data_IF_789887445356
#
_entry.id   IF_789887445356
#
_cell.length_a   1.000
_cell.length_b   1.000
_cell.length_c   1.000
_cell.angle_alpha   90.00
_cell.angle_beta   90.00
_cell.angle_gamma   90.00
#
_symmetry.space_group_name_H-M   'P 1'
#
loop_
_entity.id
_entity.type
_entity.pdbx_description
1 polymer ?
#
# COMPACT_ATOMS: atom_id res chain seq x y z
N UNK A 1 21.33 16.12 -0.69
CA UNK A 1 20.33 14.83 -1.61
C UNK A 1 19.67 14.34 -0.41
N UNK A 2 18.45 14.95 0.06
CA UNK A 2 17.80 14.41 0.92
C UNK A 2 16.27 14.18 0.02
N UNK A 3 15.21 13.28 -0.01
CA UNK A 3 13.87 13.36 -0.68
C UNK A 3 13.28 13.74 0.44
N UNK A 4 12.30 14.38 -0.81
CA UNK A 4 10.34 15.24 0.13
C UNK A 4 9.79 13.75 0.59
N UNK A 5 9.94 13.80 1.98
CA UNK A 5 8.93 12.63 2.83
C UNK A 5 9.93 12.38 4.12
N UNK A 6 10.67 13.05 4.66
CA UNK A 6 10.91 13.21 5.80
C UNK A 6 10.95 13.83 6.78
N UNK A 7 9.54 14.20 6.87
CA UNK A 7 8.40 14.58 8.17
C UNK A 7 8.60 14.14 9.13
N UNK A 8 9.28 14.57 9.86
CA UNK A 8 9.42 14.16 11.42
C UNK A 8 8.12 13.75 11.73
N UNK A 9 7.73 11.94 11.86
CA UNK A 9 6.81 11.49 12.33
C UNK A 9 7.15 10.86 13.51
N UNK A 10 6.53 12.04 14.61
CA UNK A 10 6.96 11.80 16.67
C UNK A 10 5.60 11.03 16.95
N UNK A 11 4.54 10.92 15.87
CA UNK A 11 3.24 10.13 16.39
C UNK A 11 1.74 9.70 15.47
N UNK A 12 2.73 9.94 13.91
CA UNK A 12 1.58 8.83 12.99
C UNK A 12 1.81 7.83 12.59
N UNK A 13 0.27 6.65 12.97
CA UNK A 13 0.36 5.49 12.86
C UNK A 13 0.73 5.25 11.48
N UNK A 14 1.03 3.64 11.47
CA UNK A 14 1.54 2.84 10.09
C UNK A 14 0.35 2.91 9.22
N UNK A 15 0.55 3.29 7.74
CA UNK A 15 -0.28 2.98 6.92
C UNK A 15 -0.78 1.61 6.18
N UNK A 16 -1.60 1.48 5.72
CA UNK A 16 -1.90 -0.14 5.14
C UNK A 16 -0.25 -0.45 4.36
N UNK A 17 0.06 0.68 3.16
CA UNK A 17 1.50 0.39 2.62
C UNK A 17 2.02 0.03 3.30
N UNK A 18 2.33 0.52 4.44
CA UNK A 18 4.22 0.50 5.27
C UNK A 18 4.24 -1.02 6.07
N UNK A 19 2.98 -1.51 5.72
CA UNK A 19 2.91 -3.03 6.47
C UNK A 19 3.26 -3.96 5.64
N UNK A 20 3.56 -5.02 6.46
CA UNK A 20 3.59 -6.56 6.12
C UNK A 20 2.06 -7.22 5.70
N UNK A 21 1.53 -7.03 4.18
CA UNK A 21 0.06 -7.27 4.65
C UNK A 21 0.13 -8.73 3.81
N UNK A 22 -0.91 -9.13 3.72
CA UNK A 22 -1.47 -10.55 3.04
C UNK A 22 -2.53 -10.62 2.67
N UNK A 23 -2.56 -11.21 1.35
CA UNK A 23 -4.07 -10.70 0.05
C UNK A 23 -4.29 -12.00 -0.14
N UNK A 24 -5.52 -12.27 -0.05
CA UNK A 24 -5.88 -13.65 -0.17
C UNK A 24 -6.01 -13.88 -2.28
N UNK A 25 -6.21 -13.20 -2.70
CA UNK A 25 -6.15 -12.92 -3.93
C UNK A 25 -5.08 -13.16 -4.47
N UNK A 26 -3.88 -12.60 -3.83
CA UNK A 26 -2.28 -12.80 -4.71
C UNK A 26 -2.20 -14.48 -4.18
N UNK A 27 -2.62 -15.03 -2.81
CA UNK A 27 -2.06 -15.75 -2.52
C UNK A 27 -3.07 -16.95 -3.19
N UNK A 28 -4.10 -16.94 -3.86
CA UNK A 28 -4.76 -17.53 -4.48
C UNK A 28 -4.08 -17.64 -5.57
N UNK A 29 -3.37 -16.51 -6.51
CA UNK A 29 -2.94 -16.45 -8.14
C UNK A 29 -1.70 -17.31 -7.69
N UNK A 30 -1.00 -17.39 -6.42
CA UNK A 30 0.29 -18.37 -6.57
C UNK A 30 0.41 -19.59 -5.86
N UNK A 31 -1.15 -20.06 -5.70
CA UNK A 31 -1.44 -21.39 -5.22
C UNK A 31 -1.19 -21.93 -4.18
N UNK A 32 -1.21 -20.83 -3.09
CA UNK A 32 -1.29 -20.71 -1.67
C UNK A 32 -2.37 -21.13 -0.37
N UNK A 33 -3.30 -21.73 -1.63
CA UNK A 33 -4.77 -21.85 -0.89
C UNK A 33 -5.09 -23.08 -1.23
N UNK A 34 -4.12 -23.98 -1.78
CA UNK A 34 -4.69 -25.26 -2.28
C UNK A 34 -4.80 -25.90 -0.84
N UNK A 35 -5.28 -27.57 -0.60
CA UNK A 35 -5.25 -28.21 0.45
C UNK A 35 -3.98 -28.78 0.64
N UNK A 36 -3.42 -29.16 1.70
CA UNK A 36 -1.94 -29.44 1.93
C UNK A 36 -1.03 -28.39 1.26
N UNK A 37 -1.24 -27.17 1.16
CA UNK A 37 -0.07 -26.04 0.79
C UNK A 37 0.49 -26.25 2.59
N UNK A 38 1.54 -26.25 2.35
CA UNK A 38 3.07 -25.36 3.23
C UNK A 38 4.17 -24.29 2.66
N UNK A 39 4.38 -23.50 2.77
CA UNK A 39 5.32 -22.79 2.46
C UNK A 39 5.46 -21.17 2.91
N UNK A 40 6.21 -20.14 2.13
CA UNK A 40 6.36 -19.22 3.19
C UNK A 40 6.00 -17.84 2.16
N UNK A 41 5.46 -16.70 2.79
CA UNK A 41 5.58 -15.35 2.64
C UNK A 41 6.11 -14.67 2.63
N UNK A 42 6.62 -13.93 1.41
CA UNK A 42 8.02 -13.00 1.70
C UNK A 42 7.13 -11.54 0.99
N UNK A 43 8.05 -10.76 1.41
CA UNK A 43 7.95 -9.15 1.18
C UNK A 43 9.08 -8.65 0.89
N UNK A 44 9.29 -7.77 -0.08
CA UNK A 44 10.60 -7.17 -0.87
C UNK A 44 9.89 -5.54 -1.07
N UNK A 45 11.36 -4.78 -0.94
CA UNK A 45 11.18 -3.41 -1.09
C UNK A 45 12.47 -3.19 -1.62
N UNK A 46 12.61 -2.33 -3.02
CA UNK A 46 13.48 -2.39 -3.88
C UNK A 46 14.44 -3.53 -4.31
N UNK A 47 14.38 -4.86 -4.56
CA UNK A 47 14.55 -5.71 -4.60
C UNK A 47 15.50 -6.80 -3.39
N UNK A 48 15.39 -5.81 -2.44
CA UNK A 48 15.19 -6.76 -0.71
C UNK A 48 14.19 -7.12 -0.14
N UNK A 49 14.52 -8.44 0.57
CA UNK A 49 13.11 -8.91 1.06
C UNK A 49 13.34 -8.32 2.33
N UNK A 50 12.23 -7.64 3.01
CA UNK A 50 11.73 -7.10 4.12
C UNK A 50 11.39 -8.12 5.17
N UNK A 51 10.83 -9.54 4.78
CA UNK A 51 10.73 -10.16 6.15
C UNK A 51 9.83 -11.24 5.34
N UNK A 52 10.06 -12.57 6.13
CA UNK A 52 9.25 -13.46 5.56
C UNK A 52 8.55 -14.37 6.94
N UNK A 53 7.36 -15.17 6.29
CA UNK A 53 6.91 -15.86 7.45
C UNK A 53 6.44 -17.14 6.98
N UNK A 54 6.23 -18.19 7.49
CA UNK A 54 5.76 -19.83 7.44
C UNK A 54 4.20 -19.10 7.30
N UNK A 55 3.45 -20.31 6.47
CA UNK A 55 2.17 -20.61 5.74
C UNK A 55 1.65 -21.83 5.61
N UNK A 56 0.61 -22.01 6.14
CA UNK A 56 0.04 -23.59 5.61
C UNK A 56 -1.16 -23.43 5.47
N UNK A 57 -1.84 -24.22 4.89
CA UNK A 57 -3.24 -24.53 4.81
C UNK A 57 -3.57 -26.10 5.82
N UNK A 58 -4.64 -25.97 6.66
CA UNK A 58 -5.37 -27.05 7.32
C UNK A 58 -6.83 -26.62 7.03
N UNK A 59 -7.43 -27.67 6.23
CA UNK A 59 -8.97 -27.39 5.78
C UNK A 59 -9.61 -26.41 5.14
N UNK A 60 -10.11 -25.58 5.97
CA UNK A 60 -10.45 -24.02 5.52
C UNK A 60 -9.66 -23.05 6.63
N UNK A 61 -8.76 -23.43 6.87
CA UNK A 61 -7.83 -22.73 7.76
C UNK A 61 -6.28 -22.28 7.01
N UNK A 62 -6.06 -20.93 7.10
CA UNK A 62 -5.09 -20.74 6.47
C UNK A 62 -3.99 -20.22 8.18
N UNK A 63 -2.79 -21.08 8.10
CA UNK A 63 -2.52 -20.60 9.55
C UNK A 63 -0.77 -20.03 9.48
N UNK A 64 -0.14 -19.55 10.02
CA UNK A 64 1.10 -18.67 9.90
C UNK A 64 1.42 -18.95 11.04
N UNK A 65 2.97 -18.98 10.71
CA UNK A 65 3.98 -19.11 11.67
C UNK A 65 5.03 -18.17 11.40
N UNK A 66 5.53 -17.38 12.49
CA UNK A 66 6.37 -16.02 11.91
C UNK A 66 6.70 -15.90 13.51
N UNK A 67 7.88 -14.88 13.30
CA UNK A 67 8.49 -14.34 14.70
C UNK A 67 7.83 -13.30 14.85
N UNK A 68 7.54 -12.67 16.08
CA UNK A 68 7.13 -11.22 16.66
C UNK A 68 8.63 -10.54 17.44
N UNK A 69 8.53 -9.47 17.44
CA UNK A 69 9.12 -8.80 18.67
C UNK A 69 8.59 -7.72 18.79
N UNK A 70 8.17 -7.41 20.48
CA UNK A 70 7.90 -6.23 20.64
C UNK A 70 9.08 -4.93 20.73
N UNK A 71 8.66 -4.13 21.40
CA UNK A 71 9.49 -2.44 21.47
C UNK A 71 10.88 -2.83 21.71
N UNK A 72 11.06 -3.68 22.39
CA UNK A 72 12.62 -3.86 23.57
C UNK A 72 12.76 -5.68 24.08
N UNK A 73 12.16 -6.33 22.87
CA UNK A 73 11.47 -7.55 23.23
C UNK A 73 12.85 -8.43 22.70
N UNK A 74 12.85 -10.00 23.36
CA UNK A 74 13.36 -10.87 22.16
C UNK A 74 11.96 -11.38 21.34
N UNK A 75 12.88 -12.03 19.95
CA UNK A 75 11.58 -12.64 18.87
C UNK A 75 11.09 -13.95 19.68
N UNK A 76 9.69 -13.56 19.89
CA UNK A 76 8.98 -14.97 20.26
C UNK A 76 8.33 -15.18 19.01
N UNK A 77 7.92 -16.83 18.85
CA UNK A 77 7.31 -17.82 17.91
C UNK A 77 5.50 -17.29 18.44
N UNK A 78 5.12 -16.84 17.28
CA UNK A 78 3.73 -16.69 17.20
C UNK A 78 3.24 -18.19 16.24
N UNK A 79 2.06 -18.54 16.30
CA UNK A 79 1.70 -18.99 15.60
C UNK A 79 0.12 -18.41 15.51
N UNK A 80 -0.38 -18.45 14.45
CA UNK A 80 -1.75 -17.70 14.17
C UNK A 80 -2.76 -18.33 13.19
N UNK A 81 -4.24 -18.69 13.63
CA UNK A 81 -4.96 -19.28 12.99
C UNK A 81 -5.89 -18.23 12.02
N UNK A 82 -6.06 -17.98 10.73
CA UNK A 82 -6.74 -17.54 10.10
C UNK A 82 -8.14 -18.06 9.15
N UNK A 83 -9.45 -17.99 9.63
CA UNK A 83 -10.64 -18.79 8.80
C UNK A 83 -10.50 -18.46 8.30
N UNK A 84 -10.82 -19.69 6.14
CA UNK A 84 -11.06 -18.65 5.13
C UNK A 84 -13.05 -19.01 4.90
N UNK A 85 -13.80 -17.78 4.17
CA UNK A 85 -14.75 -18.41 4.02
C UNK A 85 -14.91 -18.06 2.75
N UNK A 86 -16.26 -18.70 2.01
CA UNK A 86 -16.25 -18.30 0.82
C UNK A 86 -17.62 -17.50 0.21
N UNK A 87 -18.08 -16.33 -0.55
CA UNK A 87 -19.50 -15.63 -0.91
C UNK A 87 -19.73 -16.40 -2.84
N UNK A 88 -20.66 -16.52 -2.57
CA UNK A 88 -21.65 -17.14 -4.22
C UNK A 88 -20.82 -15.43 -4.60
N UNK A 89 -20.28 -15.88 -6.43
CA UNK A 89 -20.56 -14.77 -6.89
C UNK A 89 -21.92 -14.59 -8.42
N UNK A 90 -22.42 -13.57 -8.56
CA UNK A 90 -23.60 -13.31 -9.47
C UNK A 90 -23.35 -14.40 -10.93
N UNK A 91 -22.20 -14.13 -11.28
CA UNK A 91 -21.63 -14.69 -12.90
C UNK A 91 -20.69 -16.14 -12.42
N UNK A 92 -21.47 -16.73 -11.46
CA UNK A 92 -20.73 -18.03 -11.32
C UNK A 92 -19.76 -18.21 -10.84
N UNK A 93 -19.62 -19.21 -9.26
CA UNK A 93 -17.83 -19.74 -8.96
C UNK A 93 -18.06 -19.08 -7.49
N UNK A 94 -17.08 -19.01 -6.86
CA UNK A 94 -16.95 -18.35 -5.32
C UNK A 94 -15.65 -17.44 -5.08
N UNK A 95 -16.04 -16.19 -4.75
CA UNK A 95 -15.18 -15.42 -4.08
C UNK A 95 -14.32 -15.50 -2.69
N UNK A 96 -12.94 -15.89 -2.80
CA UNK A 96 -12.48 -16.54 -1.15
C UNK A 96 -12.61 -15.07 -0.08
N UNK A 97 -12.26 -14.86 1.17
CA UNK A 97 -12.09 -14.34 1.66
C UNK A 97 -11.61 -14.70 3.48
N UNK A 98 -10.51 -13.77 4.13
CA UNK A 98 -10.11 -13.83 5.16
C UNK A 98 -11.23 -13.57 6.10
N UNK A 99 -11.94 -14.38 7.56
CA UNK A 99 -12.25 -13.92 8.24
C UNK A 99 -11.36 -13.71 9.20
N UNK A 100 -11.07 -11.89 9.86
CA UNK A 100 -10.50 -11.17 10.71
C UNK A 100 -10.80 -11.47 12.01
N UNK A 101 -9.63 -12.33 12.78
CA UNK A 101 -9.01 -12.77 13.55
C UNK A 101 -9.98 -12.33 15.07
N UNK A 102 -10.24 -11.09 14.75
CA UNK A 102 -10.54 -10.14 15.72
C UNK A 102 -12.07 -10.13 15.67
N UNK A 103 -12.26 -9.62 14.48
CA UNK A 103 -13.53 -8.81 14.71
C UNK A 103 -14.78 -9.68 13.57
N UNK A 104 -14.20 -10.63 12.89
CA UNK A 104 -14.62 -11.78 12.19
C UNK A 104 -15.10 -11.47 11.06
N UNK A 105 -15.07 -10.01 10.69
CA UNK A 105 -15.31 -9.47 9.29
C UNK A 105 -14.60 -9.92 8.05
N UNK A 106 -15.56 -10.73 7.08
CA UNK A 106 -14.90 -10.91 5.57
C UNK A 106 -13.77 -10.07 5.04
N UNK A 107 -12.77 -10.16 4.97
CA UNK A 107 -11.64 -9.29 4.15
C UNK A 107 -10.71 -10.00 3.38
N UNK A 108 -10.15 -8.50 2.57
CA UNK A 108 -9.44 -9.49 0.84
C UNK A 108 -7.74 -9.48 2.11
N UNK A 109 -7.80 -8.75 2.64
CA UNK A 109 -6.51 -8.26 3.19
C UNK A 109 -6.37 -8.14 4.59
N UNK A 110 -4.95 -8.58 5.37
CA UNK A 110 -4.82 -8.21 6.68
C UNK A 110 -3.70 -7.86 7.09
N UNK A 111 -3.06 -6.96 7.61
CA UNK A 111 -1.76 -6.54 7.82
C UNK A 111 -1.38 -6.51 9.04
N UNK A 112 -0.05 -7.39 9.04
CA UNK A 112 0.84 -7.49 10.22
C UNK A 112 1.32 -5.96 10.90
N UNK A 113 0.41 -4.90 11.38
CA UNK A 113 1.11 -3.59 12.03
C UNK A 113 1.71 -3.93 13.68
N UNK A 114 1.29 -4.98 14.34
CA UNK A 114 1.84 -5.65 15.47
C UNK A 114 1.85 -6.86 15.58
N UNK A 115 1.42 -7.50 16.77
CA UNK A 115 1.67 -9.10 17.03
C UNK A 115 0.32 -10.28 15.93
N UNK A 116 -0.45 -9.71 15.49
CA UNK A 116 -0.71 -10.30 14.77
C UNK A 116 -1.19 -10.00 13.35
N UNK A 117 -1.73 -10.84 12.43
CA UNK A 117 -2.06 -10.44 10.95
C UNK A 117 -4.04 -9.71 11.04
N UNK A 118 -3.76 -9.00 11.43
CA UNK A 118 -5.46 -8.62 11.66
C UNK A 118 -6.10 -7.67 10.26
N UNK A 119 -7.22 -7.41 10.13
CA UNK A 119 -8.21 -6.39 9.58
C UNK A 119 -7.52 -4.92 9.53
N UNK A 120 -7.58 -3.97 8.51
CA UNK A 120 -7.28 -2.51 8.58
C UNK A 120 -7.56 -1.78 9.94
N UNK A 121 -9.53 -2.46 9.73
CA UNK A 121 -10.25 -1.95 10.76
C UNK A 121 -9.77 -1.94 12.20
N UNK A 122 -9.24 -3.39 12.28
CA UNK A 122 -9.01 -3.50 14.02
C UNK A 122 -7.83 -2.85 14.33
N UNK A 123 -6.83 -2.70 13.17
CA UNK A 123 -5.45 -1.76 13.66
C UNK A 123 -5.56 -0.71 12.98
N UNK A 124 -6.85 0.22 13.00
CA UNK A 124 -7.50 1.64 12.92
C UNK A 124 -6.22 2.46 11.77
N UNK A 125 -5.51 1.41 10.80
CA UNK A 125 -4.80 1.77 9.39
C UNK A 125 -5.58 2.51 8.75
N UNK A 126 -5.05 3.58 8.52
CA UNK A 126 -5.76 4.33 7.13
C UNK A 126 -4.73 4.19 5.92
N UNK A 127 -4.99 4.50 4.80
CA UNK A 127 -4.45 4.34 3.82
C UNK A 127 -3.86 5.74 4.00
N UNK A 128 -2.68 5.26 2.92
CA UNK A 128 -1.42 6.17 2.74
C UNK A 128 -2.39 7.22 2.32
N UNK A 129 -3.11 7.07 1.15
CA UNK A 129 -3.58 8.24 0.44
C UNK A 129 -5.04 8.89 1.07
N UNK A 130 -5.11 8.53 2.51
CA UNK A 130 -5.84 9.27 3.33
C UNK A 130 -4.98 10.14 4.26
N UNK A 131 -3.92 9.78 4.46
CA UNK A 131 -2.64 10.73 5.45
C UNK A 131 -2.01 11.54 4.69
N UNK A 132 -2.46 11.39 2.99
CA UNK A 132 -1.89 12.80 1.99
C UNK A 132 -1.86 13.95 2.10
N UNK A 133 -1.00 14.64 2.48
CA UNK A 133 -1.38 16.09 2.93
C UNK A 133 -1.78 17.00 0.81
N UNK A 134 -2.24 18.19 1.62
CA UNK A 134 -2.84 18.70 -0.03
C UNK A 134 -1.98 18.84 -0.91
N UNK A 135 -0.64 19.21 -0.21
CA UNK A 135 0.81 19.70 -0.42
C UNK A 135 0.87 17.97 -1.46
N UNK A 136 1.15 17.24 -0.83
CA UNK A 136 1.49 15.85 -1.79
C UNK A 136 1.12 15.46 -2.68
N UNK A 137 -0.74 15.23 -3.07
CA UNK A 137 -1.76 15.35 -3.58
C UNK A 137 -1.19 16.56 -4.63
N UNK A 138 -1.43 17.53 -4.50
CA UNK A 138 -0.91 17.90 -5.78
C UNK A 138 0.50 17.78 -6.41
N UNK A 139 1.64 17.31 -5.96
CA UNK A 139 2.79 16.88 -6.24
C UNK A 139 2.90 15.91 -6.93
N UNK A 140 1.75 14.60 -6.56
CA UNK A 140 1.57 13.49 -7.06
C UNK A 140 0.70 13.60 -8.44
N UNK A 141 -0.34 14.52 -8.43
CA UNK A 141 -0.98 14.88 -9.42
C UNK A 141 0.18 15.54 -10.81
N UNK A 142 0.73 16.39 -10.52
CA UNK A 142 2.07 16.75 -11.17
C UNK A 142 2.55 16.16 -12.02
N UNK A 143 2.84 14.96 -11.27
CA UNK A 143 3.99 14.29 -11.46
C UNK A 143 3.70 12.81 -12.44
N UNK A 144 2.00 12.22 -12.23
CA UNK A 144 1.73 11.69 -12.73
C UNK A 144 1.23 12.10 -14.57
N UNK A 145 1.03 13.22 -14.20
CA UNK A 145 1.11 14.18 -15.83
C UNK A 145 2.15 14.42 -16.52
N UNK A 146 3.35 14.47 -15.52
CA UNK A 146 4.79 14.86 -15.93
C UNK A 146 5.18 13.48 -16.79
N UNK A 147 4.95 12.40 -16.08
CA UNK A 147 5.28 10.96 -16.68
C UNK A 147 4.32 11.02 -17.67
N UNK A 148 2.80 10.77 -17.60
CA UNK A 148 2.23 11.20 -18.91
C UNK A 148 2.77 11.59 -20.60
N UNK A 149 3.46 13.41 -20.09
CA UNK A 149 4.09 13.78 -21.30
C UNK A 149 5.52 13.44 -21.00
N UNK A 150 5.85 12.42 -21.04
CA UNK A 150 7.40 12.20 -21.32
C UNK A 150 8.17 13.20 -21.01
N UNK A 151 7.90 14.12 -19.45
CA UNK A 151 8.65 15.61 -19.06
C UNK A 151 9.76 15.02 -17.87
N UNK A 152 10.44 15.93 -17.86
CA UNK A 152 11.08 15.64 -16.36
C UNK A 152 10.70 15.33 -15.26
N UNK A 153 10.75 14.87 -14.57
CA UNK A 153 10.15 14.71 -13.13
C UNK A 153 10.68 15.32 -12.24
N UNK A 154 11.49 16.76 -12.17
CA UNK A 154 11.91 17.34 -11.73
C UNK A 154 10.72 19.07 -11.40
N UNK A 155 10.61 19.06 -10.08
CA UNK A 155 9.51 19.55 -10.53
C UNK A 155 9.52 21.49 -11.15
N UNK A 156 10.86 21.51 -10.56
CA UNK A 156 11.20 22.89 -10.83
C UNK A 156 11.57 23.11 -12.60
N UNK A 157 11.48 21.97 -13.30
CA UNK A 157 12.22 22.15 -15.01
C UNK A 157 10.26 22.35 -15.75
N UNK A 158 10.44 22.86 -16.48
CA UNK A 158 9.65 23.61 -17.69
C UNK A 158 8.91 22.23 -18.25
N UNK A 159 7.77 21.94 -18.44
CA UNK A 159 7.47 20.90 -19.28
C UNK A 159 6.94 21.36 -21.11
N UNK A 160 8.22 21.53 -21.43
CA UNK A 160 8.66 22.07 -22.85
C UNK A 160 8.06 20.62 -23.96
N UNK A 161 8.16 19.87 -24.04
CA UNK A 161 7.76 18.93 -25.15
C UNK A 161 6.34 18.09 -25.41
N UNK A 162 6.03 18.45 -26.65
CA UNK A 162 5.08 17.49 -26.70
C UNK A 162 4.93 15.79 -27.27
N UNK A 163 4.61 15.02 -26.72
CA UNK A 163 4.57 13.63 -26.99
C UNK A 163 4.27 13.72 -28.47
N UNK A 164 5.20 12.31 -29.59
CA UNK A 164 4.55 12.30 -30.76
C UNK A 164 2.89 12.39 -31.06
N UNK A 165 2.53 11.56 -30.33
CA UNK A 165 1.27 11.56 -30.95
C UNK A 165 -0.17 12.23 -30.11
N UNK A 166 0.41 12.71 -29.04
CA UNK A 166 -0.81 13.73 -28.17
C UNK A 166 -1.43 14.90 -29.21
N UNK A 167 -2.73 15.10 -29.16
CA UNK A 167 -3.15 16.42 -29.81
C UNK A 167 -2.37 17.49 -29.29
N UNK A 168 -2.47 18.46 -29.89
CA UNK A 168 -2.08 20.17 -29.21
C UNK A 168 -2.76 20.56 -27.92
N UNK A 169 -4.29 20.54 -28.41
CA UNK A 169 -5.03 21.01 -27.10
C UNK A 169 -5.07 20.06 -25.78
N UNK A 170 -4.99 18.61 -26.14
CA UNK A 170 -5.01 17.65 -25.11
C UNK A 170 -3.48 17.95 -24.09
N UNK A 171 -2.26 18.02 -24.82
CA UNK A 171 -0.99 18.75 -24.58
C UNK A 171 -0.86 19.64 -23.60
N UNK A 172 -1.26 21.20 -24.17
CA UNK A 172 -1.80 22.46 -23.48
C UNK A 172 -2.52 21.72 -21.68
N UNK A 173 -3.61 20.94 -22.15
CA UNK A 173 -4.27 21.33 -21.20
C UNK A 173 -3.83 20.46 -20.10
N UNK A 174 -2.89 19.29 -20.42
CA UNK A 174 -2.30 18.57 -19.64
C UNK A 174 -1.03 19.72 -19.10
N UNK A 175 -0.19 20.21 -19.82
CA UNK A 175 0.65 21.28 -19.19
C UNK A 175 0.39 22.28 -18.11
N UNK A 176 -0.99 22.31 -18.30
CA UNK A 176 -1.34 23.85 -17.46
C UNK A 176 -1.89 23.35 -16.06
N UNK A 177 -2.78 22.09 -16.45
CA UNK A 177 -3.26 20.99 -15.12
C UNK A 177 -1.66 20.64 -13.89
N UNK A 178 -0.50 20.41 -14.66
CA UNK A 178 0.45 19.96 -13.53
C UNK A 178 1.05 21.37 -13.33
N UNK A 179 1.09 22.06 -14.55
CA UNK A 179 2.00 23.62 -13.71
C UNK A 179 1.15 24.14 -12.52
N UNK A 180 -0.37 23.98 -12.64
CA UNK A 180 -1.16 24.88 -11.61
C UNK A 180 -0.99 24.07 -10.32
N UNK A 181 -1.16 22.47 -10.54
CA UNK A 181 -0.79 21.48 -9.42
C UNK A 181 0.43 22.01 -8.73
N UNK A 182 1.45 22.27 -9.38
CA UNK A 182 2.59 22.23 -8.80
C UNK A 182 2.34 23.62 -7.96
N UNK A 183 2.55 24.40 -8.57
CA UNK A 183 2.23 25.82 -7.91
C UNK A 183 1.46 26.05 -6.26
N UNK A 184 0.05 25.33 -7.21
CA UNK A 184 -0.47 25.00 -5.43
C UNK A 184 -0.14 24.37 -4.19
N UNK A 185 0.60 23.37 -4.61
CA UNK A 185 2.07 22.67 -3.84
C UNK A 185 3.17 23.63 -3.26
N UNK A 186 3.26 24.46 -4.05
CA UNK A 186 4.35 25.51 -3.94
C UNK A 186 3.65 26.28 -2.67
N UNK A 187 3.03 27.22 -3.32
CA UNK A 187 1.70 28.17 -1.93
C UNK A 187 1.24 27.47 -0.49
N UNK A 188 0.93 26.36 -0.99
CA UNK A 188 0.42 25.28 0.04
C UNK A 188 1.81 25.10 1.50
N UNK A 189 2.72 24.95 0.57
CA UNK A 189 4.19 24.71 1.53
C UNK A 189 4.34 25.80 2.08
N UNK A 190 4.62 26.80 1.33
CA UNK A 190 5.29 28.23 1.80
C UNK A 190 4.19 29.00 2.87
N UNK A 191 2.84 28.18 2.83
CA UNK A 191 2.58 28.98 3.71
C UNK A 191 2.63 29.01 5.38
N UNK A 192 3.38 27.15 5.68
CA UNK A 192 3.46 26.35 6.62
C UNK A 192 4.71 26.65 7.03
N UNK A 193 5.54 27.39 6.28
CA UNK A 193 6.85 27.81 6.68
C UNK A 193 6.94 29.60 7.05
N UNK A 194 6.21 30.01 7.37
CA UNK A 194 6.08 31.74 8.13
C UNK A 194 5.41 31.81 9.10
N UNK A 195 5.35 30.80 10.06
CA UNK A 195 5.03 30.90 11.71
C UNK A 195 6.32 30.70 12.26
#
# INVERSE_FOLDING_TARGET
MGGYGSGRRWDAKSTVEETNRIDIRWLKKQGCLRPGYAGTISWSCNGSTTGTIGARMAGDNFILNYNHRGRDGEWVPAEQTIRLSRSECHFGGHRLWFECPWCHKRVAVLCGAGKYFLCRHCYGLNFASQHESEVDRMLRRARKIRKQLEADMNMMEPIVFKPKWMRWRMFERLRREAEHANSLSWAIAGQRWGQ
#
